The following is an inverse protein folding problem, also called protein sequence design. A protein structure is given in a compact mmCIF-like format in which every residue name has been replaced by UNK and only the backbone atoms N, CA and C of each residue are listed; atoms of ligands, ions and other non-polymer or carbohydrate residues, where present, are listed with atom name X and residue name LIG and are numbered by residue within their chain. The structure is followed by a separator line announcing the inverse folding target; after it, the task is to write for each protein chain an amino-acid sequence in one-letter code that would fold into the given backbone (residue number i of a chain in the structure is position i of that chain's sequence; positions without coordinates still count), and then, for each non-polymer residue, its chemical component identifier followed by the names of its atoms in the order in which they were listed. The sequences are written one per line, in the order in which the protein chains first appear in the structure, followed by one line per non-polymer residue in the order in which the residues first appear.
data_IF_649040647590
#
_entry.id   IF_649040647590
#
_cell.length_a   1.000
_cell.length_b   1.000
_cell.length_c   1.000
_cell.angle_alpha   90.00
_cell.angle_beta   90.00
_cell.angle_gamma   90.00
#
_symmetry.space_group_name_H-M   'P 1'
#
loop_
_entity.id
_entity.type
_entity.pdbx_description
1 polymer ?
#
# COMPACT_ATOMS: atom_id res chain seq x y z
N UNK A 1 47.59 -55.06 -18.10
CA UNK A 1 47.49 -53.83 -17.82
C UNK A 1 47.59 -53.48 -16.71
N UNK A 2 48.43 -52.56 -16.09
CA UNK A 2 49.71 -52.35 -15.20
C UNK A 2 48.56 -52.24 -13.59
N UNK A 3 48.62 -52.85 -12.36
CA UNK A 3 48.46 -52.65 -11.19
C UNK A 3 49.51 -51.54 -10.65
N UNK A 4 48.62 -50.90 -10.35
CA UNK A 4 49.68 -49.57 -9.24
C UNK A 4 48.49 -48.99 -8.06
N UNK A 5 49.25 -50.05 -7.07
CA UNK A 5 48.54 -49.77 -5.55
C UNK A 5 49.85 -48.51 -5.24
N UNK A 6 49.10 -47.57 -4.38
CA UNK A 6 50.34 -46.79 -4.00
C UNK A 6 49.72 -46.38 -2.70
N UNK A 7 49.94 -46.46 -1.50
CA UNK A 7 50.21 -46.14 0.05
C UNK A 7 50.19 -45.00 0.81
N UNK A 8 50.31 -44.86 1.95
CA UNK A 8 50.09 -44.15 3.60
C UNK A 8 49.81 -42.56 3.63
N UNK A 9 49.06 -42.73 4.62
CA UNK A 9 48.96 -40.80 5.19
C UNK A 9 48.03 -41.19 6.23
N UNK A 10 48.79 -41.02 7.74
CA UNK A 10 48.12 -41.24 8.88
C UNK A 10 48.05 -40.13 9.54
N UNK A 11 47.22 -40.07 10.58
CA UNK A 11 46.78 -39.76 12.07
C UNK A 11 46.20 -38.00 12.12
N UNK A 12 45.68 -37.89 13.42
CA UNK A 12 45.00 -36.68 14.27
C UNK A 12 44.84 -35.62 13.45
N UNK A 13 43.85 -35.15 13.90
CA UNK A 13 43.73 -34.10 15.22
C UNK A 13 42.11 -33.70 14.93
N UNK A 14 41.68 -33.72 15.48
CA UNK A 14 40.12 -33.10 16.29
C UNK A 14 40.07 -31.43 15.78
N UNK A 15 39.33 -31.10 15.00
CA UNK A 15 38.62 -29.69 15.16
C UNK A 15 37.09 -29.56 15.15
N UNK A 16 36.80 -29.18 17.02
CA UNK A 16 35.05 -29.28 17.10
C UNK A 16 35.00 -27.74 16.29
N UNK A 17 34.06 -28.06 15.58
CA UNK A 17 33.53 -26.58 14.66
C UNK A 17 32.44 -26.04 15.59
N UNK A 18 32.52 -25.04 16.15
CA UNK A 18 32.10 -24.03 17.16
C UNK A 18 31.49 -23.42 16.23
N UNK A 19 30.12 -24.17 15.83
CA UNK A 19 28.62 -23.49 15.38
C UNK A 19 28.75 -22.17 15.82
N UNK A 20 29.07 -21.25 15.57
CA UNK A 20 28.49 -19.65 15.93
C UNK A 20 27.00 -19.66 15.67
N UNK A 21 26.51 -19.77 16.69
CA UNK A 21 24.72 -19.07 16.05
C UNK A 21 24.64 -17.86 15.53
N UNK A 22 24.44 -17.71 14.27
CA UNK A 22 24.21 -16.44 13.29
C UNK A 22 22.83 -16.01 14.33
N UNK A 23 23.07 -14.96 14.77
CA UNK A 23 22.42 -14.09 15.40
C UNK A 23 21.40 -13.95 14.04
N UNK A 24 20.10 -14.39 14.48
CA UNK A 24 19.38 -13.43 12.95
C UNK A 24 19.18 -12.13 14.22
N UNK A 25 19.83 -10.91 13.24
CA UNK A 25 19.17 -9.36 13.46
C UNK A 25 18.47 -9.18 13.18
N UNK A 26 17.21 -9.67 13.49
CA UNK A 26 16.16 -8.99 14.00
C UNK A 26 16.00 -7.45 13.46
N UNK A 27 15.95 -6.60 13.15
CA UNK A 27 15.65 -5.90 12.71
C UNK A 27 14.49 -5.55 13.57
N UNK A 28 14.59 -4.84 14.74
CA UNK A 28 13.71 -4.48 15.59
C UNK A 28 12.61 -3.47 14.89
N UNK A 29 11.50 -3.81 14.79
CA UNK A 29 10.12 -3.10 14.76
C UNK A 29 9.91 -2.52 16.15
N UNK A 30 10.64 -1.90 16.64
CA UNK A 30 9.78 -1.34 17.91
C UNK A 30 8.32 -1.16 17.89
N UNK A 31 7.66 -1.87 17.49
CA UNK A 31 6.00 -1.79 17.37
C UNK A 31 5.80 -2.34 18.87
N UNK A 32 5.31 -2.18 19.67
CA UNK A 32 4.37 -2.85 20.64
C UNK A 32 3.02 -2.87 20.94
N UNK A 33 2.58 -3.59 21.04
CA UNK A 33 1.22 -4.14 20.66
C UNK A 33 0.56 -3.90 21.99
N UNK A 34 -0.17 -2.62 22.29
CA UNK A 34 -0.91 -2.91 23.62
C UNK A 34 -2.51 -4.03 23.78
N UNK A 35 -2.34 -4.50 24.55
CA UNK A 35 -3.25 -5.07 25.35
C UNK A 35 -4.36 -3.53 26.16
N UNK A 36 -5.48 -3.87 26.19
CA UNK A 36 -6.34 -3.19 26.68
C UNK A 36 -6.12 -2.28 27.91
N UNK A 37 -5.50 -3.22 29.08
CA UNK A 37 -5.30 -3.10 30.37
C UNK A 37 -4.21 -3.01 30.70
N UNK A 38 -3.20 -2.59 30.38
CA UNK A 38 -1.55 -1.72 30.66
C UNK A 38 -1.38 -0.53 29.68
N UNK A 39 -1.00 0.56 29.68
CA UNK A 39 -0.07 1.19 29.00
C UNK A 39 0.94 1.16 28.98
N UNK A 40 1.77 1.03 27.77
CA UNK A 40 3.16 0.55 27.26
C UNK A 40 4.34 1.62 27.67
N UNK A 41 5.33 1.13 28.62
CA UNK A 41 6.58 2.05 28.99
C UNK A 41 7.06 2.65 28.04
N UNK A 42 7.47 3.71 28.82
CA UNK A 42 7.88 5.08 27.93
C UNK A 42 8.70 4.97 27.13
N UNK A 43 9.82 3.97 26.49
CA UNK A 43 10.58 3.22 25.76
C UNK A 43 9.81 3.03 24.60
N UNK A 44 8.05 2.97 24.08
CA UNK A 44 7.92 2.38 22.98
C UNK A 44 7.19 3.52 22.67
N UNK A 45 7.80 3.58 21.23
CA UNK A 45 6.71 4.99 20.50
C UNK A 45 5.50 3.66 20.26
N UNK A 46 3.96 4.37 20.00
CA UNK A 46 3.09 4.21 19.88
C UNK A 46 3.13 4.25 18.24
N UNK A 47 2.38 2.69 17.89
CA UNK A 47 2.05 2.59 16.37
C UNK A 47 1.44 4.24 15.94
N UNK A 48 2.62 4.54 15.05
CA UNK A 48 2.39 5.77 14.30
C UNK A 48 0.72 6.10 13.95
N UNK A 49 -0.44 6.30 14.76
CA UNK A 49 -1.73 6.65 14.31
C UNK A 49 -1.64 7.46 12.92
N UNK A 50 -2.40 7.42 11.56
CA UNK A 50 -2.45 7.88 10.62
C UNK A 50 -2.39 9.24 10.85
N UNK A 51 -1.77 10.37 10.48
CA UNK A 51 -2.37 11.50 10.84
C UNK A 51 -3.69 12.34 10.93
N UNK A 52 -4.28 11.58 9.95
CA UNK A 52 -5.84 11.92 9.52
C UNK A 52 -6.84 10.83 10.20
N UNK A 53 -6.25 9.83 11.13
CA UNK A 53 -7.58 9.08 12.17
C UNK A 53 -7.79 7.58 10.55
N UNK A 54 -9.41 6.70 11.20
CA UNK A 54 -9.29 5.84 10.27
C UNK A 54 -10.71 6.07 10.07
N UNK A 55 -11.30 5.80 9.08
CA UNK A 55 -12.79 5.30 8.42
C UNK A 55 -13.31 3.89 8.79
N UNK A 56 -14.47 3.98 9.11
CA UNK A 56 -15.50 2.86 9.28
C UNK A 56 -15.16 2.22 8.41
N UNK A 57 -14.72 0.72 8.35
CA UNK A 57 -14.41 -0.05 7.61
C UNK A 57 -13.57 -0.11 6.54
N UNK A 58 -12.38 1.08 6.53
CA UNK A 58 -11.02 0.76 6.38
C UNK A 58 -10.45 0.10 6.71
N UNK A 59 -10.32 -0.98 7.70
CA UNK A 59 -9.61 -2.18 8.15
C UNK A 59 -9.88 -3.05 6.84
N UNK A 60 -11.32 -3.54 6.70
CA UNK A 60 -11.54 -4.06 6.01
C UNK A 60 -10.85 -3.85 3.94
N UNK A 61 -10.99 -2.82 4.28
CA UNK A 61 -10.29 -2.19 2.66
C UNK A 61 -9.38 -2.43 2.31
N UNK A 62 -8.62 -1.76 3.34
CA UNK A 62 -7.29 -2.16 3.68
C UNK A 62 -6.70 -3.45 2.97
N UNK A 63 -7.06 -4.49 4.01
CA UNK A 63 -7.03 -5.67 3.96
C UNK A 63 -6.97 -6.43 2.24
N UNK A 64 -7.81 -5.89 2.12
CA UNK A 64 -8.34 -6.15 0.50
C UNK A 64 -7.64 -5.28 -0.98
N UNK A 65 -7.44 -4.39 -0.44
CA UNK A 65 -6.17 -3.53 -1.17
C UNK A 65 -5.20 -4.04 -1.27
N UNK A 66 -4.76 -4.13 0.15
CA UNK A 66 -3.26 -5.25 -0.26
C UNK A 66 -3.17 -6.67 -1.08
N UNK A 67 -4.45 -7.14 -1.48
CA UNK A 67 -4.45 -8.69 -1.62
C UNK A 67 -4.95 -8.40 -3.40
N UNK A 68 -5.06 -6.89 -3.18
CA UNK A 68 -5.03 -7.00 -4.74
C UNK A 68 -3.72 -6.03 -5.70
N UNK A 69 -3.03 -6.14 -4.75
CA UNK A 69 -1.33 -5.56 -5.14
C UNK A 69 -0.62 -6.40 -5.46
N UNK A 70 -0.03 -5.89 -6.72
CA UNK A 70 0.72 -7.36 -7.85
C UNK A 70 -0.64 -7.85 -8.79
N UNK A 71 -1.88 -7.58 -8.59
CA UNK A 71 -3.06 -7.74 -9.65
C UNK A 71 -2.68 -6.96 -10.96
N UNK A 72 -3.69 -7.01 -12.04
CA UNK A 72 -3.80 -6.47 -13.17
C UNK A 72 -5.39 -6.58 -13.62
N UNK A 73 -5.48 -5.96 -14.84
CA UNK A 73 -6.93 -5.65 -15.35
C UNK A 73 -7.53 -4.48 -14.88
N UNK A 74 -7.03 -3.53 -14.25
CA UNK A 74 -7.40 -2.37 -13.91
C UNK A 74 -6.94 -0.96 -14.81
N UNK A 75 -6.93 -1.58 -16.37
CA UNK A 75 -5.70 -0.31 -16.50
C UNK A 75 -7.04 0.47 -17.18
N UNK A 76 -6.82 2.14 -16.91
CA UNK A 76 -7.77 3.42 -16.80
C UNK A 76 -9.17 3.05 -15.98
N UNK A 77 -9.22 2.22 -15.28
CA UNK A 77 -10.55 1.35 -14.47
C UNK A 77 -9.90 2.04 -12.56
N UNK A 78 -9.66 3.08 -12.41
CA UNK A 78 -9.31 3.95 -11.06
C UNK A 78 -10.30 3.72 -10.42
N UNK A 79 -11.41 4.24 -10.80
CA UNK A 79 -12.25 4.32 -10.26
C UNK A 79 -13.39 2.96 -9.50
N UNK A 80 -12.83 2.05 -10.55
CA UNK A 80 -13.59 0.41 -10.14
C UNK A 80 -12.83 0.04 -9.41
N UNK A 81 -10.86 0.11 -9.40
CA UNK A 81 -10.15 -0.24 -8.21
C UNK A 81 -10.39 -0.13 -6.89
N UNK A 82 -11.02 1.50 -6.64
CA UNK A 82 -11.34 2.14 -5.50
C UNK A 82 -12.64 1.63 -5.15
N UNK A 83 -13.45 1.51 -6.17
CA UNK A 83 -14.82 0.63 -5.77
C UNK A 83 -14.61 -1.15 -4.70
N UNK A 84 -13.70 -1.39 -5.80
CA UNK A 84 -13.73 -3.27 -5.42
C UNK A 84 -12.84 -2.95 -4.20
N UNK A 85 -12.04 -1.96 -3.52
CA UNK A 85 -11.38 -2.02 -2.32
C UNK A 85 -12.38 -2.33 -1.13
N UNK A 86 -13.18 -1.38 -1.65
CA UNK A 86 -14.61 -0.88 -0.75
C UNK A 86 -15.45 -1.56 -0.80
N UNK A 87 -15.65 -3.15 -1.92
CA UNK A 87 -16.04 -4.00 -1.54
C UNK A 87 -17.37 -3.80 -2.48
N UNK A 88 -17.27 -2.83 -3.33
CA UNK A 88 -18.25 -2.74 -4.56
C UNK A 88 -17.82 -3.07 -5.57
N UNK A 89 -18.86 -3.44 -6.46
CA UNK A 89 -18.33 -3.80 -8.11
C UNK A 89 -18.05 -3.07 -8.87
N UNK A 90 -18.12 -1.79 -8.66
CA UNK A 90 -18.11 -0.61 -9.48
C UNK A 90 -18.33 0.92 -8.23
N UNK A 91 -17.86 2.01 -9.22
CA UNK A 91 -17.96 3.41 -8.58
C UNK A 91 -19.17 4.27 -8.11
N UNK A 92 -20.03 3.33 -9.36
CA UNK A 92 -21.63 4.11 -9.73
C UNK A 92 -21.01 5.86 -10.76
N UNK A 93 -19.87 6.52 -10.67
CA UNK A 93 -19.37 7.33 -11.13
C UNK A 93 -19.05 7.11 -12.84
N UNK A 94 -19.17 7.84 -13.84
CA UNK A 94 -18.33 7.53 -14.93
C UNK A 94 -16.58 7.80 -15.05
N UNK A 95 -16.35 8.65 -13.65
CA UNK A 95 -14.84 9.18 -13.37
C UNK A 95 -14.81 9.39 -12.38
N UNK A 96 -13.50 9.43 -12.14
CA UNK A 96 -12.84 9.87 -10.51
C UNK A 96 -12.83 11.27 -10.47
N UNK A 97 -13.11 12.30 -11.66
CA UNK A 97 -13.07 13.70 -12.05
C UNK A 97 -14.38 13.82 -11.64
N UNK A 98 -15.12 13.47 -12.32
CA UNK A 98 -16.85 13.03 -11.97
C UNK A 98 -17.38 13.13 -10.37
N UNK A 99 -16.70 12.16 -9.81
CA UNK A 99 -16.81 11.70 -8.40
C UNK A 99 -16.33 12.57 -7.29
N UNK A 100 -15.26 13.14 -7.70
CA UNK A 100 -14.65 14.46 -7.12
C UNK A 100 -15.81 15.60 -6.87
N UNK A 101 -16.03 16.08 -8.23
CA UNK A 101 -17.27 17.25 -8.30
C UNK A 101 -18.52 16.93 -7.96
N UNK A 102 -18.85 15.51 -7.33
CA UNK A 102 -19.97 15.47 -6.59
C UNK A 102 -19.46 15.62 -4.87
N UNK A 103 -18.17 15.48 -4.88
CA UNK A 103 -17.72 14.94 -3.64
C UNK A 103 -17.66 16.78 -3.20
N UNK A 104 -17.44 17.63 -3.73
CA UNK A 104 -17.20 18.63 -3.80
C UNK A 104 -18.37 19.55 -3.47
N UNK A 105 -19.59 19.42 -4.50
CA UNK A 105 -20.83 19.68 -4.53
C UNK A 105 -21.94 19.38 -3.36
N UNK A 106 -21.61 18.18 -2.68
CA UNK A 106 -22.21 17.67 -1.50
C UNK A 106 -21.54 18.16 0.22
N UNK A 107 -20.58 18.87 -0.36
CA UNK A 107 -19.70 19.52 0.89
C UNK A 107 -18.97 18.09 1.44
N UNK A 108 -18.48 16.98 0.37
CA UNK A 108 -18.27 16.46 2.01
C UNK A 108 -16.34 15.82 0.97
N UNK A 109 -16.17 16.89 0.17
CA UNK A 109 -14.42 17.14 -0.39
C UNK A 109 -14.04 18.15 0.83
N UNK A 110 -12.73 17.44 1.40
CA UNK A 110 -11.69 18.10 2.01
C UNK A 110 -10.40 18.74 1.14
N UNK A 111 -10.75 19.72 0.31
CA UNK A 111 -9.48 20.20 -1.13
C UNK A 111 -8.70 20.53 -0.45
N UNK A 112 -7.47 20.22 -1.08
CA UNK A 112 -5.87 20.43 -0.80
C UNK A 112 -5.30 20.08 0.66
N UNK A 113 -6.05 19.22 1.43
CA UNK A 113 -5.72 18.66 2.53
C UNK A 113 -4.89 16.95 2.64
N UNK A 114 -3.55 17.28 3.02
CA UNK A 114 -3.07 16.70 2.70
C UNK A 114 -2.45 15.12 3.98
N UNK A 115 -3.73 15.64 4.49
CA UNK A 115 -3.59 14.35 6.11
C UNK A 115 -5.22 13.13 5.73
N UNK A 116 -5.44 12.99 5.01
CA UNK A 116 -6.39 11.51 4.46
C UNK A 116 -6.55 10.84 5.56
N UNK A 117 -7.76 10.44 6.30
CA UNK A 117 -7.78 9.49 7.21
C UNK A 117 -7.60 8.07 6.45
N UNK A 118 -7.35 7.15 7.04
CA UNK A 118 -7.19 5.45 6.43
C UNK A 118 -8.59 5.21 5.86
N UNK A 119 -8.29 4.53 4.65
CA UNK A 119 -9.50 4.18 3.66
C UNK A 119 -10.22 5.33 2.98
N UNK A 120 -9.59 6.57 3.21
CA UNK A 120 -10.07 7.42 2.51
C UNK A 120 -9.62 7.77 0.82
N UNK A 121 -10.71 7.83 -0.28
CA UNK A 121 -10.72 8.04 -1.48
C UNK A 121 -10.15 9.42 -1.57
N UNK A 122 -8.95 9.27 -2.50
CA UNK A 122 -7.53 10.71 -2.83
C UNK A 122 -7.98 10.52 -3.98
N UNK A 123 -7.91 11.94 -4.88
CA UNK A 123 -7.90 12.38 -6.11
C UNK A 123 -6.77 13.66 -6.58
N UNK A 124 -6.61 12.98 -7.94
CA UNK A 124 -5.97 14.23 -8.49
C UNK A 124 -6.76 14.77 -10.01
N UNK A 125 -6.06 15.96 -10.57
CA UNK A 125 -6.11 16.43 -11.84
C UNK A 125 -5.34 15.91 -12.66
N UNK A 126 -5.38 14.85 -13.45
CA UNK A 126 -4.32 14.35 -14.26
C UNK A 126 -4.13 15.16 -15.60
N UNK A 127 -4.48 16.21 -15.64
CA UNK A 127 -5.07 16.70 -17.31
C UNK A 127 -5.99 16.27 -18.39
N UNK A 128 -6.49 15.31 -17.23
CA UNK A 128 -7.05 14.40 -18.75
C UNK A 128 -8.40 14.39 -17.89
N UNK A 129 -9.67 13.91 -18.93
CA UNK A 129 -11.14 14.43 -18.52
C UNK A 129 -11.44 13.24 -17.37
N UNK A 130 -11.06 12.07 -17.00
CA UNK A 130 -11.44 11.37 -16.44
C UNK A 130 -10.56 11.63 -15.33
N UNK A 131 -9.48 12.28 -15.13
CA UNK A 131 -8.90 12.55 -13.59
C UNK A 131 -8.38 11.18 -12.77
N UNK A 132 -7.79 10.93 -11.74
CA UNK A 132 -7.39 9.51 -10.76
C UNK A 132 -7.78 9.47 -9.58
N UNK A 133 -8.20 8.50 -9.02
CA UNK A 133 -8.69 7.97 -7.67
C UNK A 133 -7.86 7.17 -6.96
N UNK A 134 -7.45 7.01 -6.00
CA UNK A 134 -6.67 6.35 -5.30
C UNK A 134 -7.28 5.86 -3.62
N UNK A 135 -6.91 4.74 -3.34
CA UNK A 135 -7.25 4.62 -1.86
C UNK A 135 -6.17 4.94 -0.74
N UNK A 136 -6.51 5.52 0.04
CA UNK A 136 -4.85 5.94 1.29
C UNK A 136 -5.24 4.58 2.11
N UNK A 137 -3.70 3.97 2.28
CA UNK A 137 -4.23 2.98 2.78
C UNK A 137 -2.93 3.24 4.43
N UNK A 138 -2.63 4.03 4.72
CA UNK A 138 -2.12 4.86 6.07
C UNK A 138 -0.43 5.13 5.59
N UNK A 139 0.54 5.57 6.49
CA UNK A 139 1.72 5.79 6.54
C UNK A 139 2.29 6.66 5.23
N UNK A 140 1.89 7.62 4.61
CA UNK A 140 1.88 8.22 3.21
C UNK A 140 1.77 7.59 1.96
N UNK A 141 1.22 6.29 2.37
CA UNK A 141 0.63 4.94 1.26
C UNK A 141 -0.51 5.32 0.40
N UNK A 142 -0.86 4.83 -0.61
CA UNK A 142 -1.48 4.16 -1.32
C UNK A 142 -1.84 2.88 -2.11
N UNK A 143 -2.72 2.21 -2.46
CA UNK A 143 -2.78 1.75 -3.67
C UNK A 143 -3.82 2.13 -4.86
N UNK A 144 -2.89 2.34 -5.87
CA UNK A 144 -3.64 2.83 -6.96
C UNK A 144 -3.19 1.64 -8.09
N UNK A 145 -4.21 1.86 -9.62
CA UNK A 145 -3.38 1.58 -10.76
C UNK A 145 -2.78 2.35 -11.71
N UNK A 146 -2.17 1.70 -12.74
CA UNK A 146 -1.31 2.38 -13.95
C UNK A 146 0.37 2.53 -13.34
N UNK A 147 0.60 3.55 -11.84
CA UNK A 147 1.41 4.25 -11.60
C UNK A 147 2.66 3.46 -12.12
N UNK A 148 2.70 1.90 -12.24
CA UNK A 148 3.86 1.46 -12.60
C UNK A 148 3.79 0.66 -14.04
N UNK A 149 3.23 1.09 -14.65
CA UNK A 149 2.83 0.38 -16.21
C UNK A 149 3.70 1.24 -16.86
N UNK A 150 4.20 0.29 -17.65
CA UNK A 150 5.11 0.90 -19.49
C UNK A 150 3.25 0.87 -19.76
N UNK A 151 3.71 2.13 -21.61
CA UNK A 151 2.35 2.61 -22.40
C UNK A 151 2.32 1.57 -23.56
N UNK A 152 1.79 1.07 -24.24
CA UNK A 152 0.49 0.74 -22.81
C UNK A 152 -0.08 0.54 -21.72
N UNK A 153 -0.68 0.64 -20.99
CA UNK A 153 -0.53 -0.21 -19.44
C UNK A 153 -1.33 -1.68 -19.65
N UNK A 154 -0.87 -2.27 -18.44
CA UNK A 154 -1.48 -3.38 -18.07
C UNK A 154 -2.52 -3.25 -17.06
N UNK A 155 -2.82 -2.63 -16.75
CA UNK A 155 -3.69 -2.15 -15.54
C UNK A 155 -3.66 -2.89 -14.25
N UNK A 156 -2.17 -2.66 -14.42
CA UNK A 156 -1.22 -3.18 -12.97
C UNK A 156 -1.75 -2.43 -11.49
N UNK A 157 -1.88 -3.14 -10.10
CA UNK A 157 -1.57 -2.51 -9.15
C UNK A 157 -1.04 -2.18 -8.22
N UNK A 158 -0.82 -0.70 -7.69
CA UNK A 158 0.83 -0.82 -7.21
C UNK A 158 0.14 -0.23 -5.48
N UNK A 159 0.80 -0.89 -4.65
CA UNK A 159 1.49 -0.23 -2.93
C UNK A 159 2.47 1.23 -3.50
N UNK A 160 2.12 2.28 -3.53
CA UNK A 160 3.28 3.46 -4.05
C UNK A 160 2.49 4.09 -2.96
N UNK A 161 3.95 5.43 -2.92
CA UNK A 161 4.00 6.41 -2.12
C UNK A 161 3.35 7.49 -2.43
N UNK A 162 2.13 8.19 -1.45
CA UNK A 162 1.19 9.13 -1.58
C UNK A 162 1.64 10.21 -2.96
N UNK A 163 2.57 10.78 -3.03
CA UNK A 163 3.08 11.58 -3.43
C UNK A 163 3.39 11.34 -5.18
N UNK A 164 3.50 9.90 -5.56
CA UNK A 164 4.34 9.18 -6.64
C UNK A 164 3.60 9.19 -7.99
N UNK A 165 2.06 10.02 -7.50
CA UNK A 165 0.97 10.00 -8.71
C UNK A 165 1.65 11.74 -9.07
N UNK A 166 1.75 12.30 -8.19
CA UNK A 166 1.91 13.71 -8.52
C UNK A 166 3.49 13.86 -9.35
N UNK A 167 4.71 13.37 -8.70
CA UNK A 167 6.04 13.14 -9.47
C UNK A 167 6.05 12.11 -10.46
N UNK A 168 5.29 11.37 -10.84
CA UNK A 168 5.78 10.72 -12.39
C UNK A 168 4.30 11.19 -13.54
N UNK A 169 3.15 11.33 -13.13
CA UNK A 169 2.48 11.75 -14.03
C UNK A 169 1.92 13.81 -14.05
N UNK A 170 2.82 14.14 -13.05
CA UNK A 170 2.57 15.68 -13.42
C UNK A 170 1.36 15.88 -13.07
N UNK A 171 0.66 15.07 -12.07
CA UNK A 171 -0.56 15.67 -11.87
C UNK A 171 -0.60 16.36 -10.41
N UNK A 172 -1.94 17.20 -10.42
CA UNK A 172 -2.31 17.85 -9.60
C UNK A 172 -3.25 17.65 -8.51
N UNK A 173 -2.86 17.18 -7.02
CA UNK A 173 -3.59 16.79 -5.96
C UNK A 173 -4.75 17.60 -5.73
N UNK A 174 -5.92 17.42 -5.38
CA UNK A 174 -7.34 17.72 -4.99
C UNK A 174 -7.57 17.98 -3.57
N UNK A 175 -7.60 16.67 -3.25
CA UNK A 175 -7.80 16.71 -1.70
C UNK A 175 -8.39 15.03 -1.87
N UNK A 176 -8.97 15.03 -0.73
CA UNK A 176 -10.27 13.47 -0.63
C UNK A 176 -11.04 13.58 -0.22
N UNK A 177 -12.04 12.47 0.31
CA UNK A 177 -13.01 12.76 0.57
C UNK A 177 -13.36 10.51 0.65
N UNK A 178 -14.76 11.19 1.92
CA UNK A 178 -14.82 9.25 2.24
C UNK A 178 -15.33 8.68 1.16
N UNK A 179 -15.30 7.93 1.14
CA UNK A 179 -15.86 6.14 0.27
C UNK A 179 -16.89 6.79 0.08
N UNK A 180 -17.79 7.17 -0.63
CA UNK A 180 -19.20 7.55 -0.85
C UNK A 180 -19.24 6.92 -2.87
N UNK A 181 -19.98 6.50 -2.93
CA UNK A 181 -19.99 6.14 -4.09
C UNK A 181 -21.48 5.88 -4.52
N UNK A 182 -21.94 5.87 -6.03
CA UNK A 182 -23.36 6.16 -6.72
C UNK A 182 -24.14 4.71 -6.50
N UNK A 183 -25.03 4.29 -6.24
CA UNK A 183 -26.03 3.60 -6.54
C UNK A 183 -26.89 3.22 -7.59
N UNK A 184 -26.82 4.30 -8.46
CA UNK A 184 -26.97 5.24 -9.79
C UNK A 184 -26.83 3.79 -11.31
#
# INVERSE_FOLDING_TARGET
MIIKIALAGALLTSSIGLIAPLAIAASGSDTCIATPTNPPPPSCQAPVEPSGGTLPGAEEAVARALRLVGGHGYYQLCARLAANIWGRPYSGYYSAAVQWRQMVAMGKAHRGDRQPPVGALVFWDTGHVYGHVAVYVGNGRIVSNDIGDDVPGEGGVYLVDFGRIESKWGAAYLGWAPPIYSTS
#
